data_IF_329833892338
#
_entry.id   IF_329833892338
#
_cell.length_a   1.000
_cell.length_b   1.000
_cell.length_c   1.000
_cell.angle_alpha   90.00
_cell.angle_beta   90.00
_cell.angle_gamma   90.00
#
_symmetry.space_group_name_H-M   'P 1'
#
loop_
_entity.id
_entity.type
_entity.pdbx_description
1 polymer ?
#
# COMPACT_ATOMS: atom_id res chain seq x y z
N UNK A 1 -13.67 -50.22 -44.95
CA UNK A 1 -12.93 -50.41 -44.10
C UNK A 1 -12.10 -49.13 -43.86
N UNK A 2 -13.17 -48.44 -43.35
CA UNK A 2 -11.89 -46.71 -42.91
C UNK A 2 -12.03 -46.87 -41.68
N UNK A 3 -10.72 -46.03 -41.08
CA UNK A 3 -11.12 -46.28 -39.34
C UNK A 3 -10.65 -44.41 -39.24
N UNK A 4 -11.63 -43.79 -38.73
CA UNK A 4 -11.82 -42.60 -38.00
C UNK A 4 -10.94 -42.70 -37.21
N UNK A 5 -9.97 -41.42 -36.99
CA UNK A 5 -9.15 -40.84 -36.16
C UNK A 5 -9.87 -39.43 -35.64
N UNK A 6 -10.44 -39.60 -34.50
CA UNK A 6 -10.91 -38.24 -33.62
C UNK A 6 -9.92 -37.80 -32.72
N UNK A 7 -9.37 -36.49 -33.93
CA UNK A 7 -8.42 -35.79 -32.86
C UNK A 7 -8.92 -35.01 -31.70
N UNK A 8 -8.84 -35.48 -30.33
CA UNK A 8 -9.49 -34.87 -29.55
C UNK A 8 -8.15 -33.60 -28.74
N UNK A 9 -9.09 -32.29 -28.92
CA UNK A 9 -8.34 -31.09 -28.83
C UNK A 9 -8.39 -31.27 -27.44
N UNK A 10 -7.57 -31.21 -26.76
CA UNK A 10 -7.28 -30.86 -25.12
C UNK A 10 -7.09 -29.16 -24.86
N UNK A 11 -8.15 -28.43 -25.11
CA UNK A 11 -8.14 -26.74 -24.44
C UNK A 11 -7.51 -26.59 -23.03
N UNK A 12 -6.43 -26.57 -23.06
CA UNK A 12 -5.44 -26.44 -21.95
C UNK A 12 -6.18 -24.88 -21.21
N UNK A 13 -7.21 -24.98 -20.42
CA UNK A 13 -7.36 -24.13 -19.37
C UNK A 13 -6.55 -23.26 -18.83
N UNK A 14 -5.64 -22.26 -19.43
CA UNK A 14 -4.55 -21.48 -18.35
C UNK A 14 -5.41 -20.64 -17.31
N UNK A 15 -5.40 -21.36 -16.33
CA UNK A 15 -5.77 -20.91 -14.96
C UNK A 15 -4.62 -19.35 -14.51
N UNK A 16 -4.68 -18.20 -14.96
CA UNK A 16 -4.44 -17.19 -14.69
C UNK A 16 -4.55 -16.80 -13.26
N UNK A 17 -3.62 -17.49 -12.31
CA UNK A 17 -3.66 -16.88 -11.31
C UNK A 17 -3.02 -15.48 -10.81
N UNK A 18 -4.00 -14.44 -11.25
CA UNK A 18 -4.18 -13.29 -10.89
C UNK A 18 -3.25 -12.84 -9.46
N UNK A 19 -2.26 -13.02 -8.81
CA UNK A 19 -1.96 -12.46 -7.65
C UNK A 19 -1.74 -11.45 -7.08
N UNK A 20 -3.01 -10.99 -7.12
CA UNK A 20 -3.19 -9.61 -6.22
C UNK A 20 -2.74 -9.78 -4.71
N UNK A 21 -1.30 -9.15 -5.06
CA UNK A 21 -0.49 -9.33 -3.16
C UNK A 21 -1.05 -7.85 -3.29
N UNK A 22 -1.68 -7.65 -2.10
CA UNK A 22 -1.84 -7.07 -0.97
C UNK A 22 -1.12 -5.80 -1.02
N UNK A 23 -1.35 -4.95 -0.51
CA UNK A 23 -0.71 -3.49 -0.45
C UNK A 23 0.11 -3.47 1.17
N UNK A 24 -0.49 -3.96 2.09
CA UNK A 24 -0.62 -3.89 3.46
C UNK A 24 -0.30 -5.26 3.83
N UNK A 25 -0.35 -6.47 3.95
CA UNK A 25 0.43 -7.21 3.81
C UNK A 25 1.93 -7.37 4.33
N UNK A 26 2.62 -6.26 4.09
CA UNK A 26 4.22 -6.19 4.21
C UNK A 26 4.49 -4.78 4.99
N UNK A 27 3.84 -4.98 6.09
CA UNK A 27 4.22 -3.91 7.63
C UNK A 27 5.29 -4.54 7.99
N UNK A 28 6.60 -4.46 7.87
CA UNK A 28 7.65 -5.13 7.62
C UNK A 28 8.82 -4.00 8.80
N UNK A 29 8.73 -2.74 9.28
CA UNK A 29 9.51 -2.23 9.50
C UNK A 29 9.59 -2.10 10.83
N UNK A 30 10.44 -2.01 11.76
CA UNK A 30 10.15 -1.94 13.20
C UNK A 30 10.01 -0.51 13.65
N UNK A 31 10.20 0.50 12.83
CA UNK A 31 9.93 2.13 13.25
C UNK A 31 9.28 2.65 12.07
N UNK A 32 8.76 3.73 12.20
CA UNK A 32 8.15 4.74 11.49
C UNK A 32 9.09 5.35 10.30
N UNK A 33 8.72 6.25 9.69
CA UNK A 33 9.57 7.08 9.17
C UNK A 33 10.08 8.07 9.59
N UNK A 34 8.90 8.64 10.39
CA UNK A 34 8.90 10.11 11.05
C UNK A 34 8.43 9.39 12.41
N UNK A 35 9.03 10.20 13.55
CA UNK A 35 8.25 9.78 15.00
C UNK A 35 6.84 10.21 15.77
N UNK A 36 6.72 11.31 14.74
CA UNK A 36 5.22 11.46 14.72
C UNK A 36 4.78 12.38 13.49
N UNK A 37 3.50 12.95 13.15
CA UNK A 37 3.16 13.23 12.15
C UNK A 37 3.34 14.57 11.56
N UNK A 38 3.71 14.57 10.31
CA UNK A 38 4.23 15.58 9.90
C UNK A 38 3.44 16.95 9.33
N UNK A 39 2.15 16.60 9.09
CA UNK A 39 0.75 17.19 8.98
C UNK A 39 -0.22 16.59 9.18
N UNK A 40 -1.64 17.52 9.11
CA UNK A 40 -2.83 16.81 9.46
C UNK A 40 -3.45 16.45 8.69
N UNK A 41 -4.38 15.31 8.79
CA UNK A 41 -5.38 14.61 8.45
C UNK A 41 -5.70 15.42 7.05
N UNK A 42 -5.77 14.65 5.76
CA UNK A 42 -6.51 15.27 5.28
C UNK A 42 -7.78 14.56 5.00
N UNK A 43 -9.07 15.66 5.27
CA UNK A 43 -10.33 15.50 4.48
C UNK A 43 -10.83 14.60 3.34
N UNK A 44 -10.18 14.65 2.45
CA UNK A 44 -10.34 14.30 0.67
C UNK A 44 -10.13 12.73 1.15
N UNK A 45 -8.71 12.50 1.87
CA UNK A 45 -9.03 10.94 2.03
C UNK A 45 -9.84 10.20 3.07
N UNK A 46 -10.39 10.86 3.42
CA UNK A 46 -11.26 10.26 3.90
C UNK A 46 -12.72 9.58 3.69
N UNK A 47 -13.28 8.60 3.68
CA UNK A 47 -14.26 7.88 3.28
C UNK A 47 -14.03 6.31 3.02
N UNK A 48 -14.74 5.60 2.00
CA UNK A 48 -15.27 4.51 1.75
C UNK A 48 -14.38 4.11 0.02
N UNK A 49 -13.41 3.15 0.23
CA UNK A 49 -12.49 3.06 -1.22
C UNK A 49 -12.73 1.36 -1.76
N UNK A 50 -12.26 2.07 -2.82
CA UNK A 50 -13.06 0.26 -3.51
C UNK A 50 -11.56 -0.09 -4.55
N UNK A 51 -10.85 -1.45 -4.41
CA UNK A 51 -9.72 -1.28 -5.21
C UNK A 51 -10.59 -1.87 -6.90
N UNK A 52 -9.72 -0.81 -8.07
CA UNK A 52 -9.83 -1.11 -9.35
C UNK A 52 -10.67 -1.91 -9.78
N UNK A 53 -10.41 -2.84 -9.47
CA UNK A 53 -10.90 -4.37 -9.62
C UNK A 53 -12.41 -5.01 -8.92
N UNK A 54 -12.17 -4.20 -7.95
CA UNK A 54 -13.60 -4.04 -6.45
C UNK A 54 -13.44 -5.16 -5.85
N UNK A 55 -12.60 -5.86 -5.68
CA UNK A 55 -12.51 -6.98 -4.87
C UNK A 55 -11.83 -6.50 -3.02
N UNK A 56 -10.94 -5.30 -2.93
CA UNK A 56 -10.67 -5.07 -2.11
C UNK A 56 -11.64 -3.62 -1.87
N UNK A 57 -11.60 -3.44 -0.24
CA UNK A 57 -12.08 -2.71 0.62
C UNK A 57 -11.64 -1.89 1.48
N UNK A 58 -11.07 -0.81 1.36
CA UNK A 58 -10.79 0.12 2.64
C UNK A 58 -11.77 1.56 2.87
N UNK A 59 -11.69 1.37 4.25
CA UNK A 59 -12.29 2.64 4.83
C UNK A 59 -11.17 3.41 5.75
N UNK A 60 -11.20 4.76 5.67
CA UNK A 60 -10.75 5.57 5.41
C UNK A 60 -11.02 6.79 6.83
N UNK A 61 -10.78 6.59 8.04
CA UNK A 61 -11.65 7.50 8.96
C UNK A 61 -10.07 8.53 9.94
N UNK A 62 -10.63 9.77 10.16
CA UNK A 62 -9.66 10.05 10.92
C UNK A 62 -9.80 10.47 12.26
N UNK A 63 -8.56 9.91 13.10
CA UNK A 63 -8.60 9.42 14.96
C UNK A 63 -8.58 10.34 15.39
N UNK A 64 -7.94 11.75 14.98
CA UNK A 64 -7.27 13.10 15.56
C UNK A 64 -6.85 13.69 14.24
N UNK A 65 -6.31 14.86 14.98
CA UNK A 65 -5.84 15.91 13.99
C UNK A 65 -4.72 15.38 13.28
N UNK A 66 -3.82 14.42 13.36
CA UNK A 66 -2.56 13.95 12.67
C UNK A 66 -2.85 12.53 12.49
N UNK A 67 -3.88 11.89 12.46
CA UNK A 67 -3.66 10.21 12.92
C UNK A 67 -5.13 9.60 11.72
N UNK A 68 -5.35 8.94 11.30
CA UNK A 68 -6.11 7.84 10.42
C UNK A 68 -6.45 6.61 11.16
N UNK A 69 -7.04 6.21 11.08
CA UNK A 69 -7.04 5.30 11.04
C UNK A 69 -7.95 4.63 9.80
N UNK A 70 -7.26 3.08 9.17
CA UNK A 70 -7.47 2.72 8.40
C UNK A 70 -8.25 0.79 8.39
N UNK A 71 -9.42 0.59 7.93
CA UNK A 71 -9.59 -0.57 8.03
C UNK A 71 -9.38 -1.17 6.45
N UNK A 72 -8.57 -2.32 6.28
CA UNK A 72 -8.63 -2.93 4.95
C UNK A 72 -8.25 -4.19 4.80
N UNK A 73 -9.23 -5.09 4.44
CA UNK A 73 -9.61 -6.18 3.93
C UNK A 73 -9.33 -7.05 5.16
N UNK A 74 -10.05 -6.35 6.14
CA UNK A 74 -10.44 -7.23 7.48
C UNK A 74 -9.41 -6.75 8.88
N UNK A 75 -8.58 -6.29 7.93
CA UNK A 75 -6.93 -5.83 8.99
C UNK A 75 -7.49 -4.26 9.55
N UNK A 76 -6.97 -3.84 10.89
CA UNK A 76 -6.82 -2.34 11.52
C UNK A 76 -5.75 -1.94 11.07
N UNK A 77 -5.38 -1.01 10.97
CA UNK A 77 -3.84 0.31 10.98
C UNK A 77 -4.38 1.19 11.25
N UNK A 78 -3.25 2.04 11.82
CA UNK A 78 -3.22 3.61 12.15
C UNK A 78 -2.28 3.68 11.09
N UNK A 79 -2.41 4.96 10.72
CA UNK A 79 -1.58 5.31 9.75
C UNK A 79 -1.17 7.37 9.90
N UNK A 80 -0.69 7.75 9.64
CA UNK A 80 -0.13 9.28 9.62
C UNK A 80 0.70 9.74 8.17
N UNK A 81 0.88 11.12 8.02
CA UNK A 81 1.94 11.78 7.43
C UNK A 81 3.14 12.14 7.71
N UNK A 82 4.19 11.24 7.15
CA UNK A 82 5.60 10.83 7.17
C UNK A 82 6.71 11.46 6.05
N UNK A 83 6.40 13.26 6.10
CA UNK A 83 7.15 13.75 4.79
C UNK A 83 8.55 13.59 5.35
N UNK A 84 9.20 12.75 3.95
CA UNK A 84 10.82 12.73 3.92
C UNK A 84 11.17 12.99 2.28
N UNK A 85 12.20 13.52 2.59
CA UNK A 85 12.91 14.24 0.80
C UNK A 85 11.76 14.66 0.06
N UNK A 86 11.11 15.52 0.47
CA UNK A 86 10.23 16.46 -0.79
C UNK A 86 9.08 15.27 -0.98
N UNK A 87 8.88 14.35 -0.82
CA UNK A 87 7.73 13.20 -0.64
C UNK A 87 6.99 12.89 0.34
N UNK A 88 5.75 13.27 0.06
CA UNK A 88 4.74 12.92 1.21
C UNK A 88 4.51 11.40 1.49
N UNK A 89 4.95 10.60 2.46
CA UNK A 89 4.57 9.70 2.85
C UNK A 89 3.73 9.55 4.17
N UNK A 90 3.39 8.17 3.81
CA UNK A 90 2.30 7.75 5.12
C UNK A 90 3.27 6.46 6.33
N UNK A 91 3.23 7.26 6.93
CA UNK A 91 3.63 5.61 8.19
C UNK A 91 2.60 4.78 8.31
N UNK A 92 2.34 3.49 8.19
CA UNK A 92 0.94 2.80 8.15
C UNK A 92 1.36 1.76 9.59
N UNK A 93 0.75 1.45 10.51
CA UNK A 93 1.09 0.68 11.49
C UNK A 93 0.39 -0.31 11.68
N UNK A 94 0.19 -1.55 11.61
CA UNK A 94 -0.47 -2.55 11.93
C UNK A 94 -0.66 -2.52 13.51
N UNK A 95 -2.25 -2.72 13.53
CA UNK A 95 -2.88 -2.88 14.71
C UNK A 95 -3.11 -4.07 15.22
N UNK A 96 -3.14 -5.44 14.55
CA UNK A 96 -3.82 -6.71 14.44
C UNK A 96 -2.31 -7.69 15.21
N UNK A 97 -1.37 -7.24 14.79
CA UNK A 97 -0.15 -7.70 15.58
C UNK A 97 -0.09 -7.05 16.70
N UNK A 98 1.11 -8.38 17.67
CA UNK A 98 1.76 -7.65 18.74
C UNK A 98 2.76 -6.51 18.37
N UNK A 99 3.44 -7.12 17.20
CA UNK A 99 4.78 -6.18 16.82
C UNK A 99 4.42 -4.93 16.13
N UNK A 100 3.51 -4.82 16.14
CA UNK A 100 3.22 -3.10 15.93
C UNK A 100 3.90 -2.81 14.59
N UNK A 101 4.71 -3.26 13.35
CA UNK A 101 5.39 -3.37 12.43
C UNK A 101 4.59 -2.30 11.86
N UNK A 102 5.47 -1.41 10.73
CA UNK A 102 5.32 -0.35 10.03
C UNK A 102 4.75 -0.83 8.69
N UNK A 103 4.52 -0.69 7.30
CA UNK A 103 4.87 -0.01 6.07
C UNK A 103 5.13 1.38 5.82
N UNK A 104 5.61 1.47 4.80
CA UNK A 104 5.68 3.01 4.18
C UNK A 104 5.09 2.99 2.80
N UNK A 105 4.15 3.93 2.89
CA UNK A 105 3.41 4.00 1.52
C UNK A 105 3.29 5.60 1.02
N UNK A 106 3.69 5.72 -0.19
CA UNK A 106 3.01 6.41 -1.09
C UNK A 106 1.64 6.65 -1.70
N UNK A 107 0.93 8.15 -1.22
CA UNK A 107 -0.44 8.53 -1.16
C UNK A 107 -0.77 9.58 -2.88
N UNK A 108 -1.03 9.22 -3.81
CA UNK A 108 -1.50 9.96 -4.63
C UNK A 108 -3.03 10.48 -4.67
N UNK A 109 -3.77 11.08 -4.79
CA UNK A 109 -4.73 11.36 -4.69
C UNK A 109 -4.89 12.14 -5.98
N UNK A 110 -5.88 11.78 -6.73
CA UNK A 110 -6.71 12.62 -8.04
C UNK A 110 -7.33 13.92 -7.57
N UNK A 111 -7.20 14.97 -8.56
CA UNK A 111 -7.45 16.35 -8.51
C UNK A 111 -8.92 16.23 -7.65
N UNK A 112 -9.52 15.38 -8.65
CA UNK A 112 -11.41 15.07 -8.09
C UNK A 112 -11.68 14.73 -7.05
N UNK A 113 -10.53 13.97 -6.35
CA UNK A 113 -11.02 13.59 -4.49
C UNK A 113 -11.43 12.01 -5.09
N UNK A 114 -11.09 11.26 -6.25
CA UNK A 114 -12.47 10.04 -6.67
C UNK A 114 -11.42 8.82 -6.73
N UNK A 115 -10.18 8.90 -6.70
CA UNK A 115 -8.74 8.29 -7.43
C UNK A 115 -8.11 8.24 -6.26
N UNK A 116 -7.20 7.02 -5.49
CA UNK A 116 -6.25 7.18 -4.86
C UNK A 116 -5.40 6.22 -5.33
N UNK A 117 -4.26 6.17 -5.76
CA UNK A 117 -3.25 5.86 -5.99
C UNK A 117 -2.37 5.27 -4.79
N UNK A 118 -1.94 4.41 -4.33
CA UNK A 118 -0.62 3.60 -3.09
C UNK A 118 0.56 2.74 -4.07
N UNK A 119 1.59 3.47 -3.26
CA UNK A 119 2.51 2.35 -3.49
C UNK A 119 3.61 2.63 -2.36
N UNK A 120 3.75 0.98 -1.90
CA UNK A 120 4.69 0.76 -0.93
C UNK A 120 6.24 0.81 -1.23
N UNK A 121 7.06 1.50 -0.27
CA UNK A 121 8.40 1.18 0.07
C UNK A 121 8.89 0.10 -0.42
N UNK A 122 9.46 -0.27 -1.43
CA UNK A 122 10.08 -1.74 -1.40
C UNK A 122 11.51 -1.91 -0.27
N UNK A 123 11.32 -3.26 0.25
CA UNK A 123 12.17 -3.85 1.18
C UNK A 123 13.86 -3.46 0.68
N UNK A 124 13.70 -4.05 -0.71
CA UNK A 124 15.37 -4.43 -1.35
C UNK A 124 16.08 -2.84 -1.10
N UNK A 125 15.35 -1.63 -1.78
CA UNK A 125 15.78 -0.75 -1.09
C UNK A 125 15.70 0.26 -0.17
N UNK A 126 15.20 -0.06 0.65
CA UNK A 126 15.07 0.32 1.97
C UNK A 126 15.03 -1.05 2.70
N UNK A 127 16.30 -1.69 3.83
CA UNK A 127 16.28 -2.68 4.29
C UNK A 127 15.24 -2.37 5.60
N UNK A 128 14.33 -3.28 5.41
CA UNK A 128 13.66 -3.85 6.87
C UNK A 128 13.60 -4.02 8.51
N UNK A 129 15.44 -4.79 8.28
CA UNK A 129 16.47 -4.27 9.47
C UNK A 129 16.85 -2.94 9.70
N UNK A 130 16.31 -1.84 9.02
CA UNK A 130 16.54 -0.71 9.65
C UNK A 130 16.04 0.03 11.17
N UNK A 131 17.13 0.03 11.88
CA UNK A 131 16.01 0.24 13.50
C UNK A 131 15.48 1.76 14.01
N UNK A 132 16.42 2.52 12.97
CA UNK A 132 15.71 4.05 13.35
C UNK A 132 15.89 5.08 12.39
N UNK A 133 14.78 5.84 12.33
CA UNK A 133 13.83 6.53 11.81
C UNK A 133 14.93 7.69 10.70
N UNK A 134 16.37 7.97 11.69
CA UNK A 134 16.73 9.03 11.05
C UNK A 134 17.79 8.38 9.76
N UNK A 135 18.19 6.78 9.74
CA UNK A 135 18.40 5.92 9.17
C UNK A 135 17.31 6.08 8.05
N UNK A 136 16.56 5.71 8.07
CA UNK A 136 15.13 5.56 7.03
C UNK A 136 14.79 6.64 6.32
N UNK A 137 15.20 7.78 6.84
CA UNK A 137 14.80 9.11 6.11
C UNK A 137 16.07 9.59 5.35
N UNK A 138 17.39 8.81 5.74
CA UNK A 138 18.46 9.08 4.71
C UNK A 138 18.08 7.81 3.99
N UNK A 139 17.84 6.77 3.92
CA UNK A 139 17.69 5.82 3.04
C UNK A 139 16.98 6.23 1.84
N UNK A 140 15.88 6.95 2.10
CA UNK A 140 14.66 7.69 1.47
C UNK A 140 15.06 8.49 0.61
N UNK A 141 15.86 9.87 1.08
CA UNK A 141 16.27 10.98 0.41
C UNK A 141 17.50 10.09 -0.30
N UNK A 142 18.48 9.49 0.10
CA UNK A 142 19.72 8.69 -1.18
C UNK A 142 18.44 8.18 -2.37
N UNK A 143 17.78 7.52 -1.83
CA UNK A 143 17.10 6.89 -3.37
C UNK A 143 15.55 7.34 -3.69
N UNK A 144 15.56 8.86 -3.33
CA UNK A 144 14.43 9.69 -3.79
C UNK A 144 14.16 9.35 -5.60
N UNK A 145 15.02 9.63 -6.37
CA UNK A 145 14.63 9.57 -7.66
C UNK A 145 15.03 7.80 -8.02
N UNK A 146 15.00 6.68 -7.25
CA UNK A 146 15.44 5.58 -7.95
C UNK A 146 14.01 5.09 -8.24
N UNK A 147 13.74 4.72 -9.77
CA UNK A 147 12.58 3.97 -9.84
C UNK A 147 12.29 2.82 -8.95
N UNK A 148 13.05 2.21 -8.35
CA UNK A 148 12.84 0.73 -7.95
C UNK A 148 12.39 1.28 -6.40
N UNK A 149 12.36 2.36 -5.94
CA UNK A 149 12.22 2.66 -4.55
C UNK A 149 10.46 2.07 -4.11
N UNK A 150 9.74 2.45 -5.36
CA UNK A 150 8.44 2.16 -4.97
C UNK A 150 8.00 0.46 -5.81
N UNK A 151 7.43 -0.17 -4.74
CA UNK A 151 6.61 -1.24 -5.82
C UNK A 151 5.51 -1.07 -6.74
N UNK A 152 4.40 -2.12 -6.64
CA UNK A 152 3.47 -1.71 -7.85
C UNK A 152 2.81 -0.50 -7.43
N UNK A 153 2.02 0.22 -8.02
CA UNK A 153 0.86 0.68 -7.77
C UNK A 153 -1.04 0.26 -7.79
N UNK A 154 -1.46 0.69 -6.78
CA UNK A 154 -2.37 0.01 -6.39
C UNK A 154 -3.79 0.92 -6.51
N UNK A 155 -4.45 0.66 -7.76
CA UNK A 155 -6.02 1.58 -7.58
C UNK A 155 -6.77 1.58 -6.73
N UNK A 156 -7.83 2.89 -6.08
CA UNK A 156 -8.68 3.06 -5.53
C UNK A 156 -9.42 3.67 -5.86
N UNK A 157 -11.21 3.64 -5.87
CA UNK A 157 -12.07 4.51 -6.36
C UNK A 157 -12.74 4.45 -4.99
N UNK A 158 -12.77 5.65 -4.94
CA UNK A 158 -13.38 6.70 -4.04
C UNK A 158 -15.56 6.11 -3.93
N UNK A 159 -15.96 5.28 -2.82
CA UNK A 159 -17.07 5.13 -3.01
C UNK A 159 -18.01 6.17 -2.11
N UNK A 160 -19.38 6.39 -2.72
CA UNK A 160 -20.26 7.30 -2.21
C UNK A 160 -19.77 7.39 -0.23
#
# INVERSE_FOLDING_TARGET
>A
MASSNLISVRSGFGLAVCLCILAFTACKYEVPITSSPTRNVQEQLLGDWTSSDGKEQMKVRGLDEGFYVVYYDGDLFRAYHSDAADIAFVSVQDLNSKDRKYAYVVCKLSDDGKHLSLRNVNDKVVPKETKDSATVVALLSKNAHNPELFGEEIEFRKVK
#
